data_IF_097424042978
#
_entry.id   IF_097424042978
#
_cell.length_a   1.000
_cell.length_b   1.000
_cell.length_c   1.000
_cell.angle_alpha   90.00
_cell.angle_beta   90.00
_cell.angle_gamma   90.00
#
_symmetry.space_group_name_H-M   'P 1'
#
loop_
_entity.id
_entity.type
_entity.pdbx_description
1 polymer ?
#
# COMPACT_ATOMS: atom_id res chain seq x y z
N UNK A 1 9.20 19.48 3.07
CA UNK A 1 7.87 18.53 2.45
C UNK A 1 6.91 18.44 3.48
N UNK A 2 5.81 18.71 3.88
CA UNK A 2 4.76 18.07 4.79
C UNK A 2 4.38 16.72 4.42
N UNK A 3 4.93 15.71 4.99
CA UNK A 3 4.74 14.15 5.40
C UNK A 3 2.94 14.21 6.08
N UNK A 4 2.38 13.99 4.55
CA UNK A 4 0.67 14.23 4.75
C UNK A 4 0.51 12.85 5.46
N UNK A 5 0.73 12.29 6.01
CA UNK A 5 0.19 10.80 6.30
C UNK A 5 -1.00 10.71 6.65
N UNK A 6 -1.46 9.99 5.69
CA UNK A 6 -3.34 9.69 5.76
C UNK A 6 -3.39 8.75 7.46
N UNK A 7 -4.23 9.38 8.18
CA UNK A 7 -4.26 8.70 9.64
C UNK A 7 -5.40 7.87 9.35
N UNK A 8 -6.00 7.15 8.52
CA UNK A 8 -6.73 6.75 8.29
C UNK A 8 -6.62 5.06 9.54
N UNK A 9 -7.82 4.57 9.91
CA UNK A 9 -7.76 3.85 10.74
C UNK A 9 -7.26 1.97 10.38
N UNK A 10 -6.78 1.43 10.37
CA UNK A 10 -6.54 -0.08 9.84
C UNK A 10 -7.95 -0.69 9.64
N UNK A 11 -8.14 -0.48 10.15
CA UNK A 11 -10.28 -0.97 9.90
C UNK A 11 -10.38 -0.83 8.86
N UNK A 12 -10.67 0.26 7.90
CA UNK A 12 -11.29 0.84 6.52
C UNK A 12 -10.83 -0.22 5.64
N UNK A 13 -9.32 -1.17 5.60
CA UNK A 13 -8.76 -2.01 5.23
C UNK A 13 -9.49 -3.21 4.65
N UNK A 14 -10.52 -3.24 5.94
CA UNK A 14 -10.81 -4.72 5.59
C UNK A 14 -11.87 -4.89 4.75
N UNK A 15 -11.85 -5.62 4.04
CA UNK A 15 -12.65 -6.33 2.74
C UNK A 15 -12.19 -5.66 1.53
N UNK A 16 -11.57 -4.94 1.57
CA UNK A 16 -10.31 -4.62 0.69
C UNK A 16 -9.68 -5.71 -0.44
N UNK A 17 -9.38 -5.58 -1.78
CA UNK A 17 -8.42 -6.30 -2.48
C UNK A 17 -7.05 -5.81 -1.70
N UNK A 18 -5.91 -7.16 -2.00
CA UNK A 18 -4.72 -6.63 -0.95
C UNK A 18 -3.51 -6.67 -2.71
N UNK A 19 -2.90 -5.54 -2.97
CA UNK A 19 -1.65 -6.27 -3.58
C UNK A 19 -0.54 -5.93 -2.62
N UNK A 20 0.12 -7.19 -2.75
CA UNK A 20 1.89 -7.43 -1.89
C UNK A 20 2.80 -6.98 -2.88
N UNK A 21 4.06 -6.53 -2.92
CA UNK A 21 5.12 -6.28 -3.61
C UNK A 21 6.09 -6.25 -3.04
N UNK A 22 7.31 -6.17 -3.32
CA UNK A 22 8.53 -5.71 -3.02
C UNK A 22 9.18 -4.80 -3.58
N UNK A 23 10.00 -3.69 -2.64
CA UNK A 23 10.77 -2.64 -3.40
C UNK A 23 11.68 -3.29 -4.44
N UNK A 24 11.59 -2.50 -5.66
CA UNK A 24 11.91 -2.69 -7.24
C UNK A 24 11.55 -3.69 -7.72
N UNK A 25 9.83 -4.23 -7.53
CA UNK A 25 8.83 -4.70 -8.30
C UNK A 25 8.19 -3.64 -9.44
N UNK A 26 8.60 -4.24 -11.01
CA UNK A 26 7.69 -3.36 -11.92
C UNK A 26 5.89 -3.78 -11.18
N UNK A 27 5.55 -2.26 -11.18
CA UNK A 27 4.18 -1.83 -11.26
C UNK A 27 3.52 -1.24 -12.15
N UNK A 28 2.55 -1.57 -12.45
CA UNK A 28 1.77 -0.66 -13.48
C UNK A 28 1.19 0.61 -12.46
N UNK A 29 1.18 1.54 -13.25
CA UNK A 29 0.69 2.68 -12.25
C UNK A 29 -1.18 3.22 -12.64
N UNK A 30 -1.97 1.80 -12.66
CA UNK A 30 -3.47 1.90 -12.74
C UNK A 30 -3.87 2.22 -11.15
N UNK A 31 -5.14 2.84 -11.20
CA UNK A 31 -5.88 3.11 -9.96
C UNK A 31 -7.02 2.33 -9.93
N UNK A 32 -6.85 1.55 -8.85
CA UNK A 32 -8.30 1.08 -8.19
C UNK A 32 -8.20 1.43 -7.22
N UNK A 33 -9.33 2.30 -6.80
CA UNK A 33 -10.15 2.80 -5.33
C UNK A 33 -10.30 1.83 -4.52
N UNK A 34 -10.68 0.27 -4.79
CA UNK A 34 -10.69 -0.81 -3.90
C UNK A 34 -9.68 -1.84 -3.50
N UNK A 35 -8.55 -1.19 -3.79
CA UNK A 35 -7.21 -1.99 -3.94
C UNK A 35 -6.32 -1.47 -2.95
N UNK A 36 -5.82 -1.79 -1.58
CA UNK A 36 -4.50 -1.98 -0.94
C UNK A 36 -3.56 -2.48 -1.61
N UNK A 37 -2.43 -1.20 -1.52
CA UNK A 37 -1.00 -1.54 -1.73
C UNK A 37 0.00 -2.01 -0.40
N UNK A 38 0.54 -2.66 -0.26
CA UNK A 38 1.47 -3.40 0.82
C UNK A 38 3.19 -3.13 0.15
N UNK A 39 3.83 -1.93 0.17
CA UNK A 39 5.15 -2.73 -0.08
C UNK A 39 5.99 -3.06 1.05
N UNK A 40 6.75 -4.11 1.00
CA UNK A 40 7.26 -4.66 1.33
C UNK A 40 9.20 -4.51 0.86
N UNK A 41 10.01 -4.72 2.23
CA UNK A 41 11.44 -4.09 2.22
C UNK A 41 12.06 -5.61 1.97
N UNK A 42 12.86 -6.02 1.16
CA UNK A 42 13.61 -7.36 1.21
C UNK A 42 13.19 -8.32 2.29
N UNK A 43 13.69 -7.97 3.43
CA UNK A 43 13.39 -8.45 4.88
C UNK A 43 12.03 -8.80 4.88
N UNK A 44 11.41 -8.48 4.36
CA UNK A 44 9.60 -8.39 4.57
C UNK A 44 8.92 -7.38 6.18
N UNK A 45 9.68 -6.53 5.97
CA UNK A 45 9.37 -5.48 6.84
C UNK A 45 8.22 -4.49 6.26
N UNK A 46 7.10 -3.86 6.37
CA UNK A 46 6.25 -3.16 5.82
C UNK A 46 7.27 -1.94 5.43
N UNK A 47 6.84 -1.58 4.45
CA UNK A 47 7.86 -0.11 4.13
C UNK A 47 6.60 0.88 4.17
N UNK A 48 5.69 0.83 3.06
CA UNK A 48 4.41 1.41 3.08
C UNK A 48 3.25 1.11 2.84
N UNK A 49 1.83 1.69 3.38
CA UNK A 49 0.17 0.92 3.04
C UNK A 49 -0.65 2.35 2.15
N UNK A 50 -0.68 2.08 1.15
CA UNK A 50 -1.46 3.05 0.39
C UNK A 50 -3.03 2.49 0.08
N UNK A 51 -3.65 3.35 -0.43
CA UNK A 51 -4.92 3.07 -1.34
C UNK A 51 -4.90 3.45 -2.89
N UNK A 52 -5.27 2.53 -4.00
CA UNK A 52 -5.02 2.77 -5.45
C UNK A 52 -4.69 2.18 -6.50
#
# INVERSE_FOLDING_TARGET
MSNNVHSELIATLVGKQVRIYTTGDFLTQDHLPDRVNIELSETRHIVRIWQG
#
